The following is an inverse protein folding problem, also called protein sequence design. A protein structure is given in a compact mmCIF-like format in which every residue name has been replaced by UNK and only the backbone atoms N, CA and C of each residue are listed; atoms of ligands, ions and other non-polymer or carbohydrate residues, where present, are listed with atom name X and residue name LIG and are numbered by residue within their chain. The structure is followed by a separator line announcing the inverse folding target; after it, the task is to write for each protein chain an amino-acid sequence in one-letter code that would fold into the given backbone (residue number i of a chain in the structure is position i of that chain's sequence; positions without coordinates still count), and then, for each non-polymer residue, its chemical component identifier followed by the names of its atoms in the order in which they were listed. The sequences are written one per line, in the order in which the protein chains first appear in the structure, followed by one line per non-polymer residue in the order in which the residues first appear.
data_IF_618358049639
#
_entry.id   IF_618358049639
#
_cell.length_a   1.000
_cell.length_b   1.000
_cell.length_c   1.000
_cell.angle_alpha   90.00
_cell.angle_beta   90.00
_cell.angle_gamma   90.00
#
_symmetry.space_group_name_H-M   'P 1'
#
loop_
_entity.id
_entity.type
_entity.pdbx_description
1 polymer ?
#
# COMPACT_ATOMS: atom_id res chain seq x y z
N UNK A 1 -16.43 10.17 10.10
CA UNK A 1 -15.98 9.03 10.07
C UNK A 1 -15.30 8.53 11.22
N UNK A 2 -13.79 8.74 11.42
CA UNK A 2 -12.62 7.84 12.32
C UNK A 2 -13.18 9.49 13.83
N UNK A 3 -13.24 10.58 13.65
CA UNK A 3 -13.20 11.10 14.71
C UNK A 3 -14.63 10.92 15.62
N UNK A 4 -15.63 10.13 14.99
CA UNK A 4 -16.77 10.36 15.99
C UNK A 4 -16.55 8.63 16.22
N UNK A 5 -15.94 7.77 15.74
CA UNK A 5 -15.50 6.61 15.88
C UNK A 5 -14.67 6.02 17.21
N UNK A 6 -13.89 6.95 17.27
CA UNK A 6 -13.04 7.31 18.69
C UNK A 6 -13.39 6.98 20.05
N UNK A 7 -14.38 7.84 19.87
CA UNK A 7 -15.41 7.39 21.59
C UNK A 7 -15.82 6.33 22.06
N UNK A 8 -16.58 6.20 20.26
CA UNK A 8 -17.33 4.92 20.25
C UNK A 8 -16.30 3.83 20.49
N UNK A 9 -15.51 3.77 19.90
CA UNK A 9 -14.28 2.56 20.57
C UNK A 9 -13.88 2.45 21.70
N UNK A 10 -13.70 3.35 22.00
CA UNK A 10 -13.27 3.84 23.96
C UNK A 10 -14.05 2.93 24.58
N UNK A 11 -15.44 3.32 24.99
CA UNK A 11 -16.89 2.72 25.00
C UNK A 11 -16.38 1.47 25.42
N UNK A 12 -16.67 0.94 23.63
CA UNK A 12 -16.58 -0.51 23.30
C UNK A 12 -15.43 -1.31 23.93
N UNK A 13 -14.40 -1.13 23.95
CA UNK A 13 -13.34 -1.69 24.14
C UNK A 13 -13.08 -1.56 25.59
N UNK A 14 -13.95 -0.40 26.68
CA UNK A 14 -13.74 -0.22 27.88
C UNK A 14 -12.21 0.09 28.54
N UNK A 15 -11.85 1.10 27.63
CA UNK A 15 -10.13 2.13 27.49
C UNK A 15 -10.73 3.31 28.51
N UNK A 16 -9.35 3.29 29.49
CA UNK A 16 -9.45 4.39 30.56
C UNK A 16 -8.82 5.97 29.89
N UNK A 17 -7.99 5.55 28.58
CA UNK A 17 -7.52 6.60 28.26
C UNK A 17 -7.66 6.73 26.37
N UNK A 18 -8.24 8.02 26.32
CA UNK A 18 -8.80 8.11 24.49
C UNK A 18 -7.26 7.76 23.71
N UNK A 19 -6.23 7.82 24.02
CA UNK A 19 -5.19 7.50 23.29
C UNK A 19 -4.37 5.83 23.05
N UNK A 20 -5.28 5.50 24.02
CA UNK A 20 -5.44 3.87 23.97
C UNK A 20 -6.06 3.11 23.18
N UNK A 21 -7.51 3.87 22.44
CA UNK A 21 -8.46 3.69 21.17
C UNK A 21 -7.30 3.62 19.96
N UNK A 22 -7.33 2.10 19.41
CA UNK A 22 -6.73 1.86 18.12
C UNK A 22 -7.23 2.82 16.76
N UNK A 23 -5.52 3.13 16.54
CA UNK A 23 -6.18 4.15 15.19
C UNK A 23 -4.94 3.28 13.89
N UNK A 24 -5.53 3.95 12.64
CA UNK A 24 -4.88 3.60 11.72
C UNK A 24 -3.72 4.54 11.62
N UNK A 25 -2.33 3.69 11.46
CA UNK A 25 -0.89 4.40 11.31
C UNK A 25 -0.86 4.55 10.00
N UNK A 26 -0.95 3.43 8.96
CA UNK A 26 -0.54 3.66 7.84
C UNK A 26 -1.00 2.84 6.82
N UNK A 27 -1.44 3.24 5.57
CA UNK A 27 -1.85 2.10 4.71
C UNK A 27 -0.55 1.56 3.68
N UNK A 28 -0.49 0.69 3.30
CA UNK A 28 0.94 0.70 2.62
C UNK A 28 0.02 -0.42 1.41
N UNK A 29 0.16 0.09 0.22
CA UNK A 29 -0.24 -0.57 -1.21
C UNK A 29 1.15 -1.04 -1.78
N UNK A 30 1.10 -2.15 -2.42
CA UNK A 30 2.46 -2.97 -2.96
C UNK A 30 1.60 -3.99 -4.13
N UNK A 31 2.57 -3.20 -5.17
CA UNK A 31 2.42 -4.29 -6.47
C UNK A 31 3.25 -5.25 -6.83
N UNK A 32 3.40 -6.05 -7.10
CA UNK A 32 4.15 -7.07 -7.55
C UNK A 32 4.58 -6.61 -9.08
N UNK A 33 5.86 -6.65 -9.71
CA UNK A 33 6.25 -6.64 -10.84
C UNK A 33 6.29 -7.99 -12.09
N UNK A 34 6.09 -8.80 -11.11
CA UNK A 34 6.08 -10.54 -11.13
C UNK A 34 7.07 -10.52 -12.34
N UNK A 35 6.86 -11.45 -13.09
CA UNK A 35 7.79 -11.98 -14.72
C UNK A 35 7.98 -10.90 -15.76
N UNK A 36 7.55 -9.74 -15.52
CA UNK A 36 7.81 -8.82 -16.17
C UNK A 36 9.48 -8.23 -15.70
N UNK A 37 10.24 -8.78 -14.45
CA UNK A 37 11.16 -8.26 -14.37
C UNK A 37 12.11 -8.97 -14.48
N UNK A 38 11.75 -10.79 -15.02
CA UNK A 38 12.63 -11.04 -15.63
C UNK A 38 13.05 -11.60 -17.40
N UNK A 39 11.64 -10.85 -17.98
CA UNK A 39 12.28 -10.41 -19.52
C UNK A 39 12.98 -9.89 -20.21
N UNK A 40 13.56 -10.38 -20.51
CA UNK A 40 14.79 -9.68 -21.24
C UNK A 40 14.04 -8.54 -22.16
N UNK A 41 14.55 -7.28 -22.27
CA UNK A 41 13.84 -6.35 -22.98
C UNK A 41 12.63 -5.49 -22.09
N UNK A 42 12.28 -5.72 -21.08
CA UNK A 42 10.53 -5.32 -20.67
C UNK A 42 11.63 -4.09 -19.16
N UNK A 43 11.91 -2.84 -19.63
CA UNK A 43 12.34 -2.78 -19.16
C UNK A 43 11.58 -0.82 -18.49
N UNK A 44 10.17 -0.75 -19.17
CA UNK A 44 9.41 0.32 -19.17
C UNK A 44 8.06 -0.53 -18.10
N UNK A 45 8.11 0.00 -16.92
CA UNK A 45 7.15 -0.34 -15.53
C UNK A 45 6.16 1.13 -15.75
N UNK A 46 6.82 2.08 -16.42
CA UNK A 46 5.38 3.38 -16.30
C UNK A 46 4.00 3.00 -16.16
N UNK A 47 3.45 2.30 -16.90
CA UNK A 47 2.52 1.92 -16.89
C UNK A 47 1.33 1.19 -15.30
N UNK A 48 2.59 0.61 -14.85
CA UNK A 48 2.22 -0.08 -13.63
C UNK A 48 2.49 1.57 -12.66
N UNK A 49 3.31 2.27 -12.72
CA UNK A 49 3.63 3.41 -12.00
C UNK A 49 2.59 4.49 -11.76
N UNK A 50 1.88 5.04 -13.31
CA UNK A 50 0.75 5.57 -13.70
C UNK A 50 -0.28 5.24 -12.86
N UNK A 51 -0.62 3.82 -13.14
CA UNK A 51 -1.89 3.34 -12.31
C UNK A 51 -2.15 3.60 -10.93
N UNK A 52 -0.69 3.31 -9.94
CA UNK A 52 -0.61 3.18 -8.42
C UNK A 52 -0.79 4.68 -8.70
N UNK A 53 0.04 6.03 -9.39
CA UNK A 53 -0.49 7.14 -9.20
C UNK A 53 -1.98 7.47 -9.05
N UNK A 54 -2.45 7.17 -10.30
CA UNK A 54 -3.94 7.14 -10.31
C UNK A 54 -4.84 6.59 -9.13
N UNK A 55 -4.85 5.77 -8.59
CA UNK A 55 -5.00 4.95 -8.29
C UNK A 55 -4.85 6.03 -6.53
N UNK A 56 -3.83 5.81 -6.10
CA UNK A 56 -3.00 6.42 -4.88
C UNK A 56 -3.17 7.96 -4.80
N UNK A 57 -2.59 8.95 -5.50
CA UNK A 57 -2.62 9.93 -5.72
C UNK A 57 -0.91 10.29 -5.52
N UNK A 58 -0.06 9.12 -5.36
CA UNK A 58 1.25 9.45 -4.91
C UNK A 58 2.34 8.60 -5.74
N UNK A 59 3.19 9.13 -6.32
CA UNK A 59 4.38 8.64 -6.35
C UNK A 59 4.91 6.97 -5.83
N UNK A 60 4.82 5.93 -6.16
CA UNK A 60 5.65 4.94 -5.78
C UNK A 60 6.77 5.09 -5.93
N UNK A 61 7.25 4.26 -4.75
CA UNK A 61 8.92 3.37 -4.62
C UNK A 61 9.40 2.07 -5.47
N UNK A 62 10.14 2.07 -6.46
CA UNK A 62 10.65 1.29 -7.14
C UNK A 62 11.43 0.57 -5.76
N UNK A 63 11.11 -1.01 -5.66
CA UNK A 63 12.04 -1.77 -4.53
C UNK A 63 12.40 -2.97 -5.43
N UNK A 64 14.14 -2.92 -5.32
CA UNK A 64 14.82 -3.79 -5.85
C UNK A 64 15.35 -5.07 -4.92
N UNK A 65 15.43 -6.25 -5.47
CA UNK A 65 16.13 -7.14 -4.48
C UNK A 65 17.42 -7.20 -4.07
N UNK A 66 17.36 -7.41 -2.95
CA UNK A 66 18.45 -7.61 -1.80
C UNK A 66 19.26 -8.80 -2.02
N UNK A 67 18.50 -10.04 -2.52
CA UNK A 67 19.16 -11.38 -2.67
C UNK A 67 19.19 -11.80 -4.01
N UNK A 68 19.97 -12.19 -4.31
CA UNK A 68 19.98 -13.53 -5.65
C UNK A 68 19.22 -14.71 -5.37
N UNK A 69 18.56 -15.21 -5.80
CA UNK A 69 17.44 -16.79 -5.55
C UNK A 69 17.05 -17.27 -6.91
N UNK A 70 17.99 -18.62 -6.94
CA UNK A 70 17.87 -19.02 -8.10
C UNK A 70 16.85 -19.81 -8.68
N UNK A 71 16.06 -20.15 -7.67
CA UNK A 71 14.78 -20.45 -7.91
C UNK A 71 13.82 -19.85 -8.33
N UNK A 72 13.86 -18.43 -8.45
CA UNK A 72 13.03 -17.00 -8.88
C UNK A 72 13.66 -16.30 -9.86
N UNK A 73 14.61 -16.78 -10.16
CA UNK A 73 15.47 -16.24 -11.68
C UNK A 73 15.84 -15.06 -11.25
N UNK A 74 16.19 -14.74 -9.95
CA UNK A 74 16.35 -12.99 -9.13
C UNK A 74 17.78 -12.73 -8.91
N UNK A 75 18.45 -11.99 -9.33
CA UNK A 75 19.46 -11.51 -9.27
C UNK A 75 19.21 -10.35 -8.42
N UNK A 76 20.76 -9.80 -7.87
CA UNK A 76 21.03 -8.79 -7.04
C UNK A 76 20.23 -7.07 -7.61
N UNK A 77 19.89 -6.23 -7.22
CA UNK A 77 19.12 -4.99 -7.31
C UNK A 77 18.39 -4.78 -8.93
N UNK A 78 17.83 -6.03 -9.33
CA UNK A 78 16.68 -6.40 -9.96
C UNK A 78 15.51 -5.41 -9.62
N UNK A 79 14.64 -5.05 -10.52
CA UNK A 79 13.17 -4.10 -9.95
C UNK A 79 12.19 -5.43 -9.77
N UNK A 80 11.61 -5.97 -8.25
CA UNK A 80 10.65 -6.88 -8.05
C UNK A 80 9.02 -6.02 -7.61
N UNK A 81 9.30 -4.99 -7.26
CA UNK A 81 8.12 -4.65 -7.10
C UNK A 81 7.59 -2.66 -7.14
N UNK A 82 6.69 -2.12 -6.67
CA UNK A 82 6.19 -1.53 -6.00
C UNK A 82 5.55 -0.88 -5.09
N UNK A 83 6.17 0.25 -4.46
CA UNK A 83 5.83 0.40 -3.02
C UNK A 83 4.78 1.58 -2.63
N UNK A 84 3.69 1.89 -2.13
CA UNK A 84 3.27 3.59 -1.44
C UNK A 84 3.10 2.84 -0.09
N UNK A 85 3.40 4.10 0.14
CA UNK A 85 3.16 3.89 2.13
C UNK A 85 1.89 5.33 2.12
N UNK A 86 0.89 5.41 2.52
CA UNK A 86 0.29 6.56 2.82
C UNK A 86 -0.61 6.53 3.76
N UNK A 87 -0.09 7.40 4.34
CA UNK A 87 -0.70 8.07 6.13
C UNK A 87 -1.41 9.07 5.86
N UNK A 88 -1.81 9.47 7.44
CA UNK A 88 -3.19 9.68 8.39
C UNK A 88 -3.88 10.33 7.27
N UNK A 89 -4.60 11.54 6.84
CA UNK A 89 -5.69 11.88 5.78
C UNK A 89 -5.59 10.81 4.63
N UNK A 90 -4.37 10.76 4.08
CA UNK A 90 -3.87 9.91 2.46
C UNK A 90 -4.53 8.20 2.73
N UNK A 91 -4.29 7.69 3.67
CA UNK A 91 -4.47 6.41 4.38
C UNK A 91 -6.33 6.65 4.25
N UNK A 92 -6.97 7.37 5.02
CA UNK A 92 -8.22 7.20 5.31
C UNK A 92 -8.79 7.48 4.22
N UNK A 93 -8.59 8.60 3.03
CA UNK A 93 -9.68 8.66 2.18
C UNK A 93 -8.81 7.27 0.94
N UNK A 94 -7.78 6.83 1.08
CA UNK A 94 -7.85 5.16 0.18
C UNK A 94 -8.54 3.90 0.78
N UNK A 95 -8.97 4.13 2.63
CA UNK A 95 -9.89 3.00 2.68
C UNK A 95 -11.02 3.37 2.95
N UNK A 96 -11.64 4.64 2.92
CA UNK A 96 -13.11 5.14 2.38
C UNK A 96 -13.44 4.67 0.92
N UNK A 97 -12.15 5.34 0.05
CA UNK A 97 -12.67 4.98 -1.79
C UNK A 97 -12.95 3.10 -1.61
N UNK A 98 -11.65 2.72 -0.75
CA UNK A 98 -11.90 0.86 -1.04
C UNK A 98 -13.11 0.62 -0.54
N UNK A 99 -13.20 0.43 0.85
CA UNK A 99 -15.05 0.12 1.02
C UNK A 99 -16.53 0.69 0.65
N UNK A 100 -15.91 1.71 0.11
CA UNK A 100 -17.64 2.44 -0.47
C UNK A 100 -17.93 2.40 -1.41
N UNK A 101 -16.53 2.43 -2.89
CA UNK A 101 -16.70 2.61 -4.16
C UNK A 101 -16.14 1.28 -4.63
N UNK A 102 -15.17 0.54 -4.33
CA UNK A 102 -14.16 -0.94 -4.99
C UNK A 102 -14.80 -2.14 -4.80
N UNK A 103 -14.97 -1.98 -3.53
CA UNK A 103 -15.37 -3.61 -2.57
C UNK A 103 -17.11 -3.62 -3.23
N UNK A 104 -18.36 -3.08 -2.88
CA UNK A 104 -19.58 -3.14 -3.11
C UNK A 104 -19.60 -3.14 -4.91
N UNK A 105 -19.00 -3.02 -5.46
CA UNK A 105 -19.29 -2.78 -7.42
C UNK A 105 -18.61 -4.37 -7.84
#
# INVERSE_FOLDING_TARGET
MIRETKPSLKTSLGKKNIHQAPVVDKVIVSVGIGSLATRKGVKDFSDIEKNIIKITGQKPQLIKSKKSISNFKLREDMPVMFKVTLRRDMALGFLEKLTKIVLPR
#
